data_IF_666439510557
#
_entry.id   IF_666439510557
#
_cell.length_a   1.000
_cell.length_b   1.000
_cell.length_c   1.000
_cell.angle_alpha   90.00
_cell.angle_beta   90.00
_cell.angle_gamma   90.00
#
_symmetry.space_group_name_H-M   'P 1'
#
loop_
_entity.id
_entity.type
_entity.pdbx_description
1 polymer ?
#
# COMPACT_ATOMS: atom_id res chain seq x y z
N UNK A 1 -26.48 53.39 -27.69
CA UNK A 1 -26.67 52.52 -26.69
C UNK A 1 -26.88 50.91 -27.26
N UNK A 2 -25.72 50.01 -26.95
CA UNK A 2 -25.01 49.12 -27.67
C UNK A 2 -25.31 48.09 -26.50
N UNK A 3 -25.89 47.48 -26.00
CA UNK A 3 -26.07 46.52 -25.01
C UNK A 3 -25.83 44.72 -25.70
N UNK A 4 -24.61 44.75 -25.33
CA UNK A 4 -24.61 43.09 -26.16
C UNK A 4 -25.15 42.17 -24.91
N UNK A 5 -25.99 40.90 -25.12
CA UNK A 5 -26.14 40.53 -23.67
C UNK A 5 -25.02 39.52 -23.72
N UNK A 6 -24.16 39.24 -22.04
CA UNK A 6 -23.42 39.12 -21.78
C UNK A 6 -23.85 37.42 -21.56
N UNK A 7 -23.61 36.71 -22.54
CA UNK A 7 -24.05 34.97 -22.49
C UNK A 7 -23.04 34.47 -21.88
N UNK A 8 -22.77 34.78 -20.62
CA UNK A 8 -21.65 33.97 -19.74
C UNK A 8 -22.01 32.33 -19.72
N UNK A 9 -21.29 31.35 -19.67
CA UNK A 9 -21.62 30.20 -19.81
C UNK A 9 -21.99 30.14 -17.72
N UNK A 10 -23.25 29.12 -17.57
CA UNK A 10 -22.80 29.18 -16.04
C UNK A 10 -21.73 28.44 -15.73
N UNK A 11 -21.16 29.38 -14.73
CA UNK A 11 -20.10 28.99 -13.83
C UNK A 11 -19.99 28.19 -13.25
N UNK A 12 -19.13 26.92 -14.07
CA UNK A 12 -19.00 25.61 -13.42
C UNK A 12 -18.62 26.19 -11.92
N UNK A 13 -19.53 25.03 -11.05
CA UNK A 13 -19.19 24.68 -9.65
C UNK A 13 -17.59 24.52 -9.73
N UNK A 14 -17.07 25.74 -8.77
CA UNK A 14 -15.88 25.54 -8.88
C UNK A 14 -15.09 24.67 -8.55
N UNK A 15 -14.18 24.06 -9.20
CA UNK A 15 -13.13 23.22 -8.98
C UNK A 15 -12.40 23.45 -8.13
N UNK A 16 -12.63 23.79 -6.71
CA UNK A 16 -12.60 23.35 -5.30
C UNK A 16 -12.94 21.80 -5.27
N UNK A 17 -12.44 21.40 -6.25
CA UNK A 17 -12.30 19.55 -6.09
C UNK A 17 -11.79 19.49 -4.82
N UNK A 18 -12.84 19.07 -4.08
CA UNK A 18 -12.47 18.42 -2.64
C UNK A 18 -11.43 17.06 -2.83
N UNK A 19 -10.34 17.73 -2.24
CA UNK A 19 -9.03 16.78 -2.81
C UNK A 19 -9.51 15.48 -2.46
N UNK A 20 -9.38 14.61 -3.47
CA UNK A 20 -9.87 12.84 -2.96
C UNK A 20 -9.45 12.32 -1.98
N UNK A 21 -9.96 12.27 -0.88
CA UNK A 21 -9.11 12.13 0.19
C UNK A 21 -9.20 10.57 0.62
N UNK A 22 -8.06 9.80 0.51
CA UNK A 22 -7.52 8.10 0.23
C UNK A 22 -6.95 8.38 1.61
N UNK A 23 -7.15 7.24 2.64
CA UNK A 23 -6.75 7.01 3.58
C UNK A 23 -5.14 6.25 3.14
N UNK A 24 -3.82 6.59 3.71
CA UNK A 24 -2.78 5.33 2.96
C UNK A 24 -3.04 4.19 4.16
N UNK A 25 -3.02 3.16 4.37
CA UNK A 25 -2.94 2.35 5.34
C UNK A 25 -1.74 2.57 6.31
N UNK A 26 -1.50 2.42 7.23
CA UNK A 26 -0.54 2.32 8.12
C UNK A 26 0.01 0.51 7.77
N UNK A 27 1.26 0.80 7.24
CA UNK A 27 1.80 -0.79 7.05
C UNK A 27 3.42 -0.83 8.18
N UNK A 28 3.38 -1.68 9.04
CA UNK A 28 4.47 -2.02 10.04
C UNK A 28 5.32 -2.76 9.23
N UNK A 29 7.04 -1.88 9.21
CA UNK A 29 8.45 -2.66 8.93
C UNK A 29 8.29 -4.33 9.94
N UNK A 30 8.79 -5.05 8.83
CA UNK A 30 8.70 -6.38 9.53
C UNK A 30 10.23 -6.58 9.71
N UNK A 31 11.30 -7.08 10.18
CA UNK A 31 12.57 -7.84 10.32
C UNK A 31 12.27 -9.17 9.52
N UNK A 32 13.57 -9.42 7.99
CA UNK A 32 13.54 -10.27 7.52
C UNK A 32 14.80 -11.01 6.92
N UNK A 33 14.84 -12.06 7.50
CA UNK A 33 16.26 -12.71 7.01
C UNK A 33 16.45 -13.72 5.97
N UNK A 34 17.48 -13.47 5.33
CA UNK A 34 17.53 -14.67 3.86
C UNK A 34 18.79 -15.69 3.81
N UNK A 35 17.77 -17.01 3.76
CA UNK A 35 18.34 -18.13 4.49
C UNK A 35 18.48 -18.96 2.57
N UNK A 36 19.79 -19.47 2.27
CA UNK A 36 20.27 -20.51 1.50
C UNK A 36 19.80 -21.73 2.06
N UNK A 37 18.86 -22.32 1.71
CA UNK A 37 18.52 -23.65 1.75
C UNK A 37 19.80 -25.05 0.78
N UNK A 38 19.55 -25.57 1.17
CA UNK A 38 20.37 -26.68 0.83
C UNK A 38 20.61 -27.14 -0.54
N UNK A 39 19.46 -26.95 -1.44
CA UNK A 39 19.15 -26.65 -2.76
C UNK A 39 19.69 -25.76 -3.51
N UNK A 40 20.28 -24.45 -2.94
CA UNK A 40 20.94 -23.34 -3.18
C UNK A 40 19.97 -22.51 -3.56
N UNK A 41 19.05 -22.65 -3.28
CA UNK A 41 17.22 -21.97 -3.17
C UNK A 41 17.48 -20.80 -1.98
N UNK A 42 17.24 -19.55 -2.56
CA UNK A 42 17.22 -18.45 -1.12
C UNK A 42 16.30 -17.95 -0.87
N UNK A 43 15.61 -18.05 0.35
CA UNK A 43 14.14 -17.97 0.85
C UNK A 43 14.19 -16.34 1.88
N UNK A 44 13.20 -15.59 1.76
CA UNK A 44 12.73 -14.75 2.98
C UNK A 44 12.07 -15.82 4.09
N UNK A 45 12.84 -15.12 5.39
CA UNK A 45 11.86 -15.54 6.41
C UNK A 45 11.40 -14.58 7.66
N UNK A 46 10.52 -14.69 8.07
CA UNK A 46 10.34 -14.03 9.70
C UNK A 46 10.88 -14.72 10.38
N UNK A 47 10.91 -13.66 11.83
CA UNK A 47 10.96 -14.65 12.93
C UNK A 47 10.49 -15.41 14.27
N UNK A 48 9.23 -15.78 13.61
CA UNK A 48 7.64 -16.14 13.62
C UNK A 48 8.00 -17.65 12.66
N UNK A 49 7.87 -17.36 11.52
CA UNK A 49 7.92 -18.65 11.14
C UNK A 49 9.30 -19.50 11.40
N UNK A 50 10.03 -18.68 11.63
CA UNK A 50 11.38 -19.88 11.85
C UNK A 50 10.90 -20.22 13.64
N UNK A 51 10.26 -19.79 14.57
CA UNK A 51 10.06 -20.33 15.57
C UNK A 51 9.00 -21.64 15.59
N UNK A 52 8.09 -21.38 14.49
CA UNK A 52 7.32 -22.36 14.08
C UNK A 52 7.79 -23.52 13.41
N UNK A 53 8.57 -23.27 12.72
CA UNK A 53 9.63 -24.24 11.90
C UNK A 53 10.39 -25.20 12.74
N UNK A 54 10.74 -24.72 14.61
CA UNK A 54 11.58 -25.35 15.28
C UNK A 54 10.79 -26.18 16.36
N UNK A 55 9.43 -25.68 16.20
CA UNK A 55 8.58 -25.97 17.32
C UNK A 55 7.74 -27.68 16.59
N UNK A 56 7.62 -27.36 15.64
CA UNK A 56 7.32 -28.81 14.12
C UNK A 56 8.26 -30.24 14.30
N UNK A 57 9.44 -29.81 14.37
CA UNK A 57 10.95 -30.74 14.50
C UNK A 57 10.51 -31.92 15.64
N UNK A 58 9.59 -32.32 16.10
CA UNK A 58 10.01 -33.36 17.48
C UNK A 58 8.79 -34.54 17.70
N UNK A 59 8.74 -35.03 16.30
CA UNK A 59 7.90 -36.07 16.01
C UNK A 59 8.41 -36.93 14.94
N UNK A 60 9.59 -37.67 15.05
CA UNK A 60 9.47 -39.54 14.85
C UNK A 60 10.63 -39.48 14.96
#
# INVERSE_FOLDING_TARGET
MTESPTNAPPSSPGLESELLKFRVPEVEDIEVVLIRLEDGTVVARTAEELAKEASGSNTD
#
